data_IF_388420261513
#
_entry.id   IF_388420261513
#
_cell.length_a   1.000
_cell.length_b   1.000
_cell.length_c   1.000
_cell.angle_alpha   90.00
_cell.angle_beta   90.00
_cell.angle_gamma   90.00
#
_symmetry.space_group_name_H-M   'P 1'
#
loop_
_entity.id
_entity.type
_entity.pdbx_description
1 polymer ?
#
# COMPACT_ATOMS: atom_id res chain seq x y z
N UNK A 1 -3.59 -9.79 -35.71
CA UNK A 1 -2.91 -9.14 -34.28
C UNK A 1 -4.25 -8.26 -33.77
N UNK A 2 -4.54 -7.71 -33.17
CA UNK A 2 -5.73 -8.09 -31.71
C UNK A 2 -4.53 -6.32 -31.41
N UNK A 3 -5.69 -5.07 -32.04
CA UNK A 3 -5.51 -3.97 -31.86
C UNK A 3 -5.75 -3.96 -30.34
N UNK A 4 -4.12 -4.45 -29.56
CA UNK A 4 -4.27 -3.78 -28.54
C UNK A 4 -4.38 -2.81 -28.28
N UNK A 5 -5.55 -2.15 -27.74
CA UNK A 5 -6.22 -1.19 -26.67
C UNK A 5 -5.28 -0.44 -25.23
N UNK A 6 -4.16 0.13 -25.92
CA UNK A 6 -3.26 0.28 -24.93
C UNK A 6 -4.16 1.31 -24.11
N UNK A 7 -3.97 0.93 -22.83
CA UNK A 7 -5.29 1.97 -21.95
C UNK A 7 -4.32 3.18 -21.73
N UNK A 8 -5.16 4.35 -21.95
CA UNK A 8 -4.47 5.69 -21.59
C UNK A 8 -4.44 6.15 -20.58
N UNK A 9 -3.47 5.60 -19.88
CA UNK A 9 -3.08 6.07 -18.93
C UNK A 9 -2.44 7.30 -18.82
N UNK A 10 -2.80 8.24 -17.18
CA UNK A 10 -1.83 9.40 -16.96
C UNK A 10 -0.29 9.00 -17.11
N UNK A 11 -0.01 10.36 -18.07
CA UNK A 11 1.84 10.07 -17.72
C UNK A 11 2.47 9.89 -16.68
N UNK A 12 2.22 10.34 -15.55
CA UNK A 12 2.73 10.52 -14.43
C UNK A 12 2.25 8.54 -13.59
N UNK A 13 1.42 7.55 -14.31
CA UNK A 13 1.41 6.36 -13.77
C UNK A 13 2.53 5.75 -13.72
N UNK A 14 3.62 6.59 -14.32
CA UNK A 14 5.23 5.91 -14.37
C UNK A 14 6.17 5.92 -13.19
N UNK A 15 5.42 6.88 -12.01
CA UNK A 15 5.67 6.93 -10.95
C UNK A 15 5.82 6.20 -9.80
N UNK A 16 4.28 5.36 -10.28
CA UNK A 16 3.42 4.63 -9.02
C UNK A 16 3.86 3.13 -9.59
N UNK A 17 2.92 2.98 -10.57
CA UNK A 17 3.21 1.44 -11.02
C UNK A 17 4.05 1.31 -12.16
N UNK A 18 4.47 -0.03 -12.53
CA UNK A 18 5.10 -0.48 -13.62
C UNK A 18 3.92 -0.94 -14.50
N UNK A 19 3.75 0.49 -15.77
CA UNK A 19 2.20 0.46 -16.47
C UNK A 19 2.22 -0.93 -17.21
N UNK A 20 3.08 -1.96 -17.39
CA UNK A 20 2.84 -3.28 -18.01
C UNK A 20 1.94 -4.15 -17.54
N UNK A 21 2.92 -3.95 -15.85
CA UNK A 21 1.96 -5.02 -14.69
C UNK A 21 0.27 -4.54 -14.71
N UNK A 22 0.51 -2.98 -14.64
CA UNK A 22 -1.02 -2.68 -14.37
C UNK A 22 -1.71 -2.68 -15.39
N UNK A 23 -1.25 -2.67 -16.67
CA UNK A 23 -2.33 -2.78 -17.76
C UNK A 23 -3.19 -4.23 -18.21
N UNK A 24 -2.05 -5.19 -17.63
CA UNK A 24 -2.33 -6.53 -17.63
C UNK A 24 -4.02 -6.85 -16.67
N UNK A 25 -3.82 -6.26 -15.27
CA UNK A 25 -4.79 -6.22 -14.39
C UNK A 25 -5.70 -5.30 -15.02
N UNK A 26 -6.08 -4.20 -15.66
CA UNK A 26 -6.84 -3.58 -16.13
C UNK A 26 -7.08 -3.89 -17.25
N UNK A 27 -6.79 -5.56 -17.85
CA UNK A 27 -7.10 -6.35 -19.30
C UNK A 27 -8.43 -7.17 -18.81
N UNK A 28 -8.09 -7.51 -17.28
CA UNK A 28 -9.20 -8.55 -16.71
C UNK A 28 -10.51 -7.70 -16.59
N UNK A 29 -10.37 -6.46 -16.39
CA UNK A 29 -11.75 -5.74 -16.57
C UNK A 29 -12.12 -5.46 -17.91
N UNK A 30 -11.76 -6.16 -19.10
CA UNK A 30 -12.29 -5.49 -20.29
C UNK A 30 -13.62 -5.93 -20.79
N UNK A 31 -14.42 -5.07 -20.71
CA UNK A 31 -16.14 -4.94 -20.81
C UNK A 31 -16.75 -4.86 -19.91
N UNK A 32 -15.79 -4.77 -18.42
CA UNK A 32 -16.64 -3.88 -17.05
C UNK A 32 -16.62 -2.67 -16.89
N UNK A 33 -17.41 -1.61 -16.96
CA UNK A 33 -17.55 -0.33 -17.10
C UNK A 33 -16.94 0.06 -15.54
N UNK A 34 -17.29 -0.74 -14.18
CA UNK A 34 -17.19 -0.69 -13.02
C UNK A 34 -16.13 -0.80 -12.30
N UNK A 35 -15.09 -1.83 -13.63
CA UNK A 35 -14.06 -2.14 -13.27
C UNK A 35 -13.66 -2.81 -11.41
N UNK A 36 -15.05 -3.81 -11.33
CA UNK A 36 -14.94 -4.31 -10.24
C UNK A 36 -13.78 -5.34 -9.92
N UNK A 37 -12.74 -6.20 -10.85
CA UNK A 37 -11.50 -6.98 -10.70
C UNK A 37 -10.53 -6.25 -10.11
N UNK A 38 -10.08 -4.93 -11.00
CA UNK A 38 -9.01 -4.40 -10.47
C UNK A 38 -9.30 -3.39 -9.69
N UNK A 39 -10.68 -2.81 -9.66
CA UNK A 39 -10.89 -2.61 -7.82
C UNK A 39 -10.39 -3.07 -6.53
N UNK A 40 -11.27 -4.49 -6.90
CA UNK A 40 -11.02 -5.25 -5.97
C UNK A 40 -9.61 -5.88 -5.22
N UNK A 41 -8.92 -6.35 -6.09
CA UNK A 41 -7.71 -6.59 -5.99
C UNK A 41 -7.00 -5.12 -4.80
N UNK A 42 -6.96 -4.10 -5.68
CA UNK A 42 -6.37 -2.72 -5.56
C UNK A 42 -6.72 -2.34 -4.17
N UNK A 43 -7.94 -2.56 -3.64
CA UNK A 43 -8.21 -2.06 -2.67
C UNK A 43 -8.19 -3.28 -1.29
N UNK A 44 -8.59 -4.29 -1.76
CA UNK A 44 -7.61 -5.54 -0.77
C UNK A 44 -6.61 -5.52 -0.69
N UNK A 45 -5.63 -5.29 -1.48
CA UNK A 45 -3.98 -4.73 -1.12
C UNK A 45 -3.88 -3.53 -0.02
N UNK A 46 -4.40 -2.33 0.09
CA UNK A 46 -4.53 -1.39 0.27
C UNK A 46 -4.40 -1.73 2.11
N UNK A 47 -5.82 -2.56 2.85
CA UNK A 47 -5.85 -3.37 3.78
C UNK A 47 -4.71 -3.97 4.18
N UNK A 48 -4.32 -4.88 3.37
CA UNK A 48 -3.25 -5.77 3.72
C UNK A 48 -1.90 -4.82 4.21
N UNK A 49 -1.72 -4.27 3.03
CA UNK A 49 -0.58 -3.10 3.38
C UNK A 49 -0.35 -2.35 4.44
N UNK A 50 -1.89 -1.78 4.61
CA UNK A 50 -1.87 -1.09 6.25
C UNK A 50 -1.45 -1.72 7.49
N UNK A 51 -2.06 -3.33 7.56
CA UNK A 51 -2.30 -4.27 8.43
C UNK A 51 -0.94 -4.65 8.68
N UNK A 52 0.01 -4.96 7.32
CA UNK A 52 1.64 -5.33 7.70
C UNK A 52 2.11 -4.48 8.01
N UNK A 53 2.02 -2.83 7.59
CA UNK A 53 3.37 -1.99 8.24
C UNK A 53 2.79 -1.98 9.82
N UNK A 54 1.79 -1.85 10.12
CA UNK A 54 1.48 -1.99 11.81
C UNK A 54 1.88 -3.07 12.27
N UNK A 55 2.39 -4.51 11.74
CA UNK A 55 2.83 -5.45 12.16
C UNK A 55 4.55 -5.58 12.28
N UNK A 56 4.98 -4.62 11.30
CA UNK A 56 6.52 -4.33 10.54
C UNK A 56 6.98 -3.47 11.75
N UNK A 57 6.41 -2.45 12.36
CA UNK A 57 6.40 -1.60 13.65
C UNK A 57 6.33 -1.93 14.68
N UNK A 58 5.60 -3.19 14.80
CA UNK A 58 5.89 -3.71 16.00
C UNK A 58 6.69 -5.09 15.67
N UNK A 59 6.87 -5.45 14.83
CA UNK A 59 8.42 -6.29 14.73
C UNK A 59 9.52 -5.35 15.49
N UNK A 60 9.88 -4.27 14.29
CA UNK A 60 10.79 -3.75 14.91
C UNK A 60 10.97 -3.16 16.07
N UNK A 61 9.80 -3.18 16.80
CA UNK A 61 9.89 -2.92 18.75
C UNK A 61 10.45 -3.69 19.21
N UNK A 62 9.98 -4.91 19.10
CA UNK A 62 10.28 -6.29 19.41
C UNK A 62 11.79 -7.20 19.15
N UNK A 63 12.00 -6.00 17.88
CA UNK A 63 13.39 -6.45 17.32
C UNK A 63 13.33 -7.78 16.54
N UNK A 64 12.32 -8.24 16.08
CA UNK A 64 12.34 -9.38 15.67
C UNK A 64 12.21 -9.49 13.94
N UNK A 65 13.54 -9.58 13.24
CA UNK A 65 14.29 -9.51 12.51
C UNK A 65 13.39 -10.70 11.57
N UNK A 66 13.14 -12.07 12.10
CA UNK A 66 12.41 -13.01 11.31
C UNK A 66 11.56 -12.98 11.04
N UNK A 67 10.49 -12.26 11.93
CA UNK A 67 9.33 -11.70 11.59
C UNK A 67 9.65 -10.57 9.89
N UNK A 68 9.99 -9.47 10.19
CA UNK A 68 10.39 -8.63 9.10
C UNK A 68 10.38 -9.16 8.13
N UNK A 69 11.71 -10.07 8.07
CA UNK A 69 11.97 -10.83 6.86
C UNK A 69 10.70 -11.39 6.39
N UNK A 70 9.84 -12.06 6.71
CA UNK A 70 8.65 -12.31 6.55
C UNK A 70 7.88 -11.34 5.95
N UNK A 71 7.82 -10.18 7.02
CA UNK A 71 6.61 -9.38 6.75
C UNK A 71 7.08 -8.76 4.98
N UNK A 72 8.47 -8.53 4.79
CA UNK A 72 8.70 -8.10 3.65
C UNK A 72 8.98 -8.82 2.26
N UNK A 73 8.80 -10.30 2.53
CA UNK A 73 8.53 -11.28 1.47
C UNK A 73 6.95 -11.41 0.95
N UNK A 74 6.45 -10.98 2.25
CA UNK A 74 4.68 -11.14 1.82
C UNK A 74 4.38 -10.04 1.19
N UNK A 75 4.59 -8.97 1.39
CA UNK A 75 4.41 -7.64 0.92
C UNK A 75 4.72 -7.51 -0.04
N UNK A 76 6.30 -7.77 -0.39
CA UNK A 76 6.30 -7.32 -1.73
C UNK A 76 5.93 -9.18 -2.67
N UNK A 77 5.53 -10.32 -2.28
CA UNK A 77 4.28 -10.74 -3.45
C UNK A 77 3.22 -9.54 -4.04
N UNK A 78 3.01 -9.23 -2.75
CA UNK A 78 1.09 -8.56 -3.49
C UNK A 78 1.46 -7.20 -4.30
N UNK A 79 2.31 -6.51 -3.78
CA UNK A 79 3.10 -5.53 -4.51
C UNK A 79 3.53 -5.25 -6.03
N UNK A 80 4.18 -6.57 -5.86
CA UNK A 80 4.60 -7.04 -7.47
C UNK A 80 3.76 -7.20 -8.52
N UNK A 81 2.22 -8.19 -7.64
CA UNK A 81 1.04 -8.32 -8.64
C UNK A 81 0.74 -7.02 -9.09
N UNK A 82 0.71 -6.31 -8.37
CA UNK A 82 0.04 -4.40 -9.01
C UNK A 82 1.04 -3.52 -9.72
N UNK A 83 2.36 -3.88 -9.88
CA UNK A 83 3.37 -3.16 -10.16
C UNK A 83 4.06 -2.32 -9.69
N UNK A 84 3.44 -1.95 -8.42
CA UNK A 84 3.75 -1.03 -7.22
C UNK A 84 5.63 -1.23 -6.77
N UNK A 85 6.49 -0.86 -7.63
CA UNK A 85 7.89 -1.22 -7.98
C UNK A 85 8.41 -0.76 -6.70
N UNK A 86 8.09 1.14 -6.31
CA UNK A 86 8.92 1.12 -5.21
C UNK A 86 8.81 0.37 -3.52
N UNK A 87 7.26 -0.05 -3.46
CA UNK A 87 6.98 -0.64 -2.29
C UNK A 87 7.64 -2.21 -2.28
N UNK A 88 7.48 -2.91 -3.49
CA UNK A 88 8.44 -3.90 -4.04
C UNK A 88 9.92 -3.47 -3.58
N UNK A 89 11.06 -3.01 -4.05
CA UNK A 89 11.72 -3.41 -4.65
C UNK A 89 12.08 -2.89 -2.66
N UNK A 90 11.43 -2.14 -1.87
CA UNK A 90 12.01 -1.70 -0.73
C UNK A 90 11.33 -2.92 0.24
N UNK A 91 10.42 -3.89 0.65
CA UNK A 91 10.12 -4.75 0.79
C UNK A 91 11.32 -6.00 0.41
N UNK A 92 12.13 -5.94 -0.51
CA UNK A 92 12.57 -6.93 -1.03
C UNK A 92 14.21 -6.31 0.09
N UNK A 93 14.27 -5.01 -0.04
CA UNK A 93 15.54 -4.88 1.46
C UNK A 93 15.11 -4.98 2.10
N UNK A 94 14.03 -5.05 2.84
CA UNK A 94 13.27 -5.50 4.14
C UNK A 94 13.52 -7.19 4.42
N UNK A 95 13.27 -7.96 3.74
CA UNK A 95 13.50 -9.19 3.39
C UNK A 95 15.10 -9.75 3.65
N UNK A 96 15.84 -8.97 2.91
CA UNK A 96 17.24 -9.51 2.68
C UNK A 96 17.77 -8.79 4.96
N UNK A 97 17.56 -7.65 4.45
CA UNK A 97 18.00 -7.03 5.89
C UNK A 97 17.59 -8.02 7.36
N UNK A 98 15.73 -8.17 7.39
CA UNK A 98 15.22 -9.18 8.75
C UNK A 98 16.63 -10.84 8.35
N UNK A 99 16.50 -11.38 6.89
CA UNK A 99 17.44 -12.24 7.03
C UNK A 99 18.93 -12.06 7.45
N UNK A 100 19.30 -11.02 8.15
CA UNK A 100 20.76 -10.76 8.09
C UNK A 100 21.96 -10.56 7.22
N UNK A 101 21.06 -10.40 6.37
CA UNK A 101 21.88 -9.68 4.72
C UNK A 101 21.86 -8.18 4.57
N UNK A 102 22.76 -7.66 3.84
CA UNK A 102 22.76 -6.57 3.39
C UNK A 102 21.29 -6.52 2.41
N UNK A 103 21.14 -5.17 2.15
CA UNK A 103 20.33 -4.65 1.28
C UNK A 103 20.35 -5.23 0.06
N UNK A 104 21.23 -6.10 -1.18
CA UNK A 104 21.43 -6.93 -2.27
C UNK A 104 21.55 -8.09 -1.57
N UNK A 105 21.29 -8.53 -0.49
CA UNK A 105 21.01 -10.19 0.22
C UNK A 105 22.43 -10.65 -0.39
N UNK A 106 23.45 -10.35 -0.46
CA UNK A 106 24.86 -10.88 -0.76
C UNK A 106 25.93 -11.02 0.54
N UNK A 107 26.22 -9.92 1.39
CA UNK A 107 26.97 -9.70 2.66
C UNK A 107 26.24 -9.88 4.09
N UNK A 108 26.42 -10.83 4.75
CA UNK A 108 25.94 -11.12 6.43
C UNK A 108 26.30 -9.85 7.09
N UNK A 109 25.50 -9.58 7.76
CA UNK A 109 25.71 -7.98 8.92
C UNK A 109 25.52 -8.33 9.85
N UNK A 110 25.34 -7.58 10.95
CA UNK A 110 24.89 -7.50 12.48
C UNK A 110 23.83 -7.50 12.16
N UNK A 111 22.83 -7.90 13.30
CA UNK A 111 21.27 -7.52 13.71
C UNK A 111 21.12 -5.96 14.22
N UNK A 112 21.79 -5.24 14.79
CA UNK A 112 22.05 -3.57 14.81
C UNK A 112 22.47 -2.69 13.86
N UNK A 113 22.89 -3.47 13.07
CA UNK A 113 22.66 -2.60 11.42
C UNK A 113 21.63 -2.94 10.67
N UNK A 114 21.14 -4.23 10.76
CA UNK A 114 19.69 -4.60 9.87
C UNK A 114 18.78 -3.89 10.84
N UNK A 115 18.55 -3.44 11.64
CA UNK A 115 17.17 -2.86 12.35
C UNK A 115 17.62 -1.88 12.32
N UNK A 116 18.70 -1.00 12.18
CA UNK A 116 18.97 0.55 11.89
C UNK A 116 18.61 0.75 10.49
N UNK A 117 18.58 -0.22 9.84
CA UNK A 117 18.52 0.24 8.27
C UNK A 117 17.10 0.14 7.67
N UNK A 118 16.16 -1.24 8.72
CA UNK A 118 14.91 -0.99 8.44
C UNK A 118 14.14 -0.14 9.22
N UNK A 119 14.74 0.29 10.19
CA UNK A 119 13.98 1.42 10.30
C UNK A 119 14.46 2.74 9.76
N UNK A 120 15.23 2.56 9.18
CA UNK A 120 15.12 3.95 8.25
C UNK A 120 14.33 3.87 6.46
N UNK A 121 13.90 2.70 6.75
CA UNK A 121 13.49 2.06 5.15
C UNK A 121 11.48 2.36 5.36
N UNK A 122 11.55 1.96 6.46
CA UNK A 122 9.74 1.71 6.92
C UNK A 122 9.32 2.66 6.58
N UNK A 123 9.56 4.28 7.13
CA UNK A 123 8.95 5.34 6.96
C UNK A 123 8.94 5.49 5.21
N UNK A 124 10.14 5.61 4.51
CA UNK A 124 9.81 5.73 3.49
C UNK A 124 9.37 4.84 2.51
N UNK A 125 9.30 3.45 2.73
CA UNK A 125 8.53 2.68 1.96
C UNK A 125 6.56 2.75 2.54
N UNK A 126 6.19 3.46 3.49
CA UNK A 126 5.17 4.12 3.80
C UNK A 126 4.48 5.45 2.78
N UNK A 127 5.55 6.08 2.74
CA UNK A 127 5.61 7.48 1.98
C UNK A 127 5.26 7.16 0.36
N UNK A 128 5.83 5.79 0.09
CA UNK A 128 6.02 5.82 -1.41
C UNK A 128 4.61 4.62 -1.10
N UNK A 129 4.29 4.28 -0.93
CA UNK A 129 3.31 3.67 -0.64
C UNK A 129 1.69 4.43 -0.56
N UNK A 130 1.85 5.43 0.41
CA UNK A 130 0.67 6.02 0.22
C UNK A 130 0.62 7.46 -0.84
N UNK A 131 1.54 7.58 -1.76
CA UNK A 131 1.76 8.30 -2.87
C UNK A 131 1.21 7.33 -3.88
N UNK A 132 1.19 6.18 -4.01
CA UNK A 132 0.74 5.54 -4.48
C UNK A 132 -0.76 5.11 -4.61
N UNK A 133 -1.07 4.98 -3.11
CA UNK A 133 -2.59 4.87 -3.37
C UNK A 133 -3.39 5.98 -3.24
N UNK A 134 -2.79 7.12 -2.90
CA UNK A 134 -3.49 8.15 -3.50
C UNK A 134 -3.67 8.21 -4.61
N UNK A 135 -3.04 7.99 -5.87
CA UNK A 135 -2.78 7.91 -7.10
C UNK A 135 -3.97 6.88 -7.74
N UNK A 136 -3.80 5.86 -6.95
CA UNK A 136 -4.94 4.60 -7.44
C UNK A 136 -6.30 5.03 -7.11
N UNK A 137 -6.50 5.67 -6.21
CA UNK A 137 -8.08 6.17 -5.31
C UNK A 137 -8.42 7.10 -6.68
N UNK A 138 -7.40 7.98 -7.11
CA UNK A 138 -7.71 8.97 -8.06
C UNK A 138 -8.36 8.25 -9.27
N UNK A 139 -7.27 7.77 -9.68
CA UNK A 139 -7.27 6.29 -10.84
C UNK A 139 -8.94 6.20 -11.10
N UNK A 140 -9.22 5.43 -10.10
CA UNK A 140 -10.53 4.51 -9.72
C UNK A 140 -11.88 5.55 -9.28
N UNK A 141 -11.83 6.89 -9.58
CA UNK A 141 -12.94 7.63 -9.24
C UNK A 141 -13.21 7.50 -7.70
N UNK A 142 -12.42 7.03 -6.95
CA UNK A 142 -13.25 7.41 -5.34
C UNK A 142 -12.75 8.78 -5.17
N UNK A 143 -13.22 10.36 -5.09
CA UNK A 143 -13.22 10.92 -4.62
C UNK A 143 -13.08 10.92 -2.97
N UNK A 144 -12.68 11.36 -2.20
CA UNK A 144 -12.67 11.78 -0.49
C UNK A 144 -13.88 12.24 -0.42
N UNK A 145 -14.86 11.16 -0.15
CA UNK A 145 -16.31 11.44 0.02
C UNK A 145 -15.97 12.55 1.77
N UNK A 146 -16.18 13.91 1.62
CA UNK A 146 -16.15 14.72 2.71
C UNK A 146 -17.84 14.77 3.44
N UNK A 147 -17.86 13.54 4.16
CA UNK A 147 -18.79 13.31 5.06
C UNK A 147 -18.50 13.42 6.37
N UNK A 148 -17.69 14.45 6.95
CA UNK A 148 -17.54 14.57 7.95
C UNK A 148 -18.38 15.73 8.42
N UNK A 149 -19.58 16.33 8.16
CA UNK A 149 -20.47 16.91 8.76
C UNK A 149 -20.50 16.84 9.71
N UNK A 150 -20.24 17.99 10.88
CA UNK A 150 -20.66 18.03 12.15
C UNK A 150 -22.16 18.08 12.48
N UNK A 151 -22.34 16.88 13.16
CA UNK A 151 -24.06 17.02 13.48
C UNK A 151 -24.12 17.80 14.47
N UNK A 152 -24.40 19.04 14.08
CA UNK A 152 -24.97 20.25 15.16
C UNK A 152 -25.63 19.33 16.10
N UNK A 153 -25.92 19.53 18.06
CA UNK A 153 -26.22 19.52 18.54
C UNK A 153 -27.70 19.49 18.51
N UNK A 154 -28.65 19.17 18.50
CA UNK A 154 -30.50 19.69 18.37
C UNK A 154 -30.58 19.75 20.08
N UNK A 155 -30.80 21.35 20.17
CA UNK A 155 -31.35 22.03 21.25
C UNK A 155 -32.25 21.10 22.17
N UNK A 156 -31.59 20.61 23.05
CA UNK A 156 -32.65 20.30 24.30
C UNK A 156 -34.17 20.61 24.68
N UNK A 157 -34.88 20.23 24.08
CA UNK A 157 -36.29 21.01 24.49
C UNK A 157 -36.78 20.46 26.02
N UNK A 158 -36.57 22.00 26.50
CA UNK A 158 -37.12 22.21 28.14
C UNK A 158 -38.31 21.56 28.53
N UNK A 159 -38.59 20.68 29.76
CA UNK A 159 -39.69 20.39 29.96
C UNK A 159 -40.41 21.80 30.67
N UNK A 160 -41.84 21.38 30.34
CA UNK A 160 -42.72 22.13 31.47
C UNK A 160 -42.81 22.41 32.89
N UNK A 161 -42.59 22.52 33.43
CA UNK A 161 -43.02 22.31 35.33
C UNK A 161 -43.99 23.00 35.30
N UNK A 162 -44.99 21.44 35.77
CA UNK A 162 -46.41 21.88 36.09
C UNK A 162 -46.46 21.93 37.73
N UNK A 163 -47.37 22.86 38.19
CA UNK A 163 -47.46 23.38 39.77
C UNK A 163 -48.63 22.40 39.83
#
# INVERSE_FOLDING_TARGET
>A
MSDGETFDLPEDALEYVDVETFEQILEMDDGDPDRDFSRGLVFGFFEQAKSTFDEMDDSINKKDLAQLSSLGHFLKGSSATLGLFKVRDTCEKIQHLGALKDEGGNIDIKEEEALRKITKLLPRMKEDYNAAENWLEKFFGVEESEDDEPVDPKPSRAEPKAT
#
